data_IF_470200754394
#
_entry.id   IF_470200754394
#
_cell.length_a   1.000
_cell.length_b   1.000
_cell.length_c   1.000
_cell.angle_alpha   90.00
_cell.angle_beta   90.00
_cell.angle_gamma   90.00
#
_symmetry.space_group_name_H-M   'P 1'
#
loop_
_entity.id
_entity.type
_entity.pdbx_description
1 polymer ?
#
# COMPACT_ATOMS: atom_id res chain seq x y z
N UNK A 1 7.36 -9.26 6.16
CA UNK A 1 7.24 -8.81 4.96
C UNK A 1 5.74 -8.79 3.58
N UNK A 2 5.86 -9.56 3.41
CA UNK A 2 4.87 -10.16 2.46
C UNK A 2 2.98 -9.98 3.06
N UNK A 3 3.52 -10.53 4.05
CA UNK A 3 1.84 -10.44 4.79
C UNK A 3 1.19 -9.26 4.83
N UNK A 4 1.54 -8.51 5.32
CA UNK A 4 1.02 -7.03 5.12
C UNK A 4 0.77 -6.34 4.11
N UNK A 5 1.52 -6.66 3.27
CA UNK A 5 0.77 -5.94 2.12
C UNK A 5 -0.09 -6.64 1.32
N UNK A 6 -0.19 -7.95 1.75
CA UNK A 6 -1.43 -9.36 0.80
C UNK A 6 -2.66 -8.18 1.47
N UNK A 7 -2.55 -7.98 2.87
CA UNK A 7 -3.62 -7.66 3.88
C UNK A 7 -4.12 -6.09 3.37
N UNK A 8 -3.18 -5.18 3.21
CA UNK A 8 -3.23 -3.86 2.63
C UNK A 8 -4.17 -4.05 1.54
N UNK A 9 -3.59 -5.35 0.93
CA UNK A 9 -4.34 -4.71 -0.69
C UNK A 9 -5.46 -5.40 -0.89
N UNK A 10 -5.78 -5.92 0.30
CA UNK A 10 -7.13 -6.68 0.33
C UNK A 10 -8.09 -5.55 0.86
N UNK A 11 -8.07 -5.02 1.52
CA UNK A 11 -8.22 -3.81 2.26
C UNK A 11 -9.08 -2.98 1.21
N UNK A 12 -7.51 -2.56 0.73
CA UNK A 12 -7.53 -1.39 -0.44
C UNK A 12 -8.69 -1.61 -1.60
N UNK A 13 -8.34 -2.93 -1.86
CA UNK A 13 -9.22 -3.32 -3.20
C UNK A 13 -11.02 -3.44 -2.57
N UNK A 14 -11.07 -3.89 -1.47
CA UNK A 14 -12.88 -3.74 -0.88
C UNK A 14 -13.18 -2.52 -0.22
N UNK A 15 -12.63 -1.68 0.81
CA UNK A 15 -13.18 -0.27 0.96
C UNK A 15 -12.28 1.03 0.34
N UNK A 16 -11.49 1.09 -0.17
CA UNK A 16 -11.00 1.53 -1.43
C UNK A 16 -10.34 1.55 -2.96
N UNK A 17 -11.14 1.29 -3.72
CA UNK A 17 -11.02 0.52 -4.41
C UNK A 17 -11.10 1.80 -5.90
N UNK A 18 -11.35 2.67 -5.42
CA UNK A 18 -11.13 4.50 -5.73
C UNK A 18 -9.31 4.99 -5.72
N UNK A 19 -9.14 4.72 -4.52
CA UNK A 19 -7.69 4.93 -4.35
C UNK A 19 -6.71 4.10 -4.34
N UNK A 20 -7.00 2.85 -4.92
CA UNK A 20 -6.11 2.01 -4.89
C UNK A 20 -5.80 2.21 -6.44
N UNK A 21 -7.17 2.64 -7.56
CA UNK A 21 -6.89 2.94 -8.52
C UNK A 21 -6.18 3.72 -9.23
N UNK A 22 -6.58 5.00 -8.45
CA UNK A 22 -5.48 5.97 -8.63
C UNK A 22 -4.34 6.06 -8.26
N UNK A 23 -3.86 4.94 -7.06
CA UNK A 23 -2.50 5.31 -6.68
C UNK A 23 -1.81 4.53 -7.11
N UNK A 24 -2.35 3.47 -8.03
CA UNK A 24 -1.77 2.51 -9.21
C UNK A 24 -1.39 3.28 -9.98
N UNK A 25 -2.54 4.24 -10.85
CA UNK A 25 -2.21 4.82 -12.18
C UNK A 25 -1.12 5.82 -11.91
N UNK A 26 -1.21 6.19 -10.79
CA UNK A 26 -0.29 7.44 -10.82
C UNK A 26 1.47 6.65 -10.84
N UNK A 27 1.50 5.83 -9.85
CA UNK A 27 2.80 5.01 -9.67
C UNK A 27 3.34 4.55 -10.98
N UNK A 28 2.29 4.32 -12.03
CA UNK A 28 2.85 3.83 -13.65
C UNK A 28 2.92 4.90 -13.95
N UNK A 29 2.46 6.07 -13.88
CA UNK A 29 2.81 7.60 -14.78
C UNK A 29 3.87 8.03 -13.85
N UNK A 30 4.33 7.96 -12.69
CA UNK A 30 5.93 8.48 -12.32
C UNK A 30 7.23 7.75 -12.48
N UNK A 31 6.72 6.45 -12.86
CA UNK A 31 7.66 6.04 -14.43
C UNK A 31 7.94 6.37 -15.62
N UNK A 32 6.78 6.89 -15.85
CA UNK A 32 6.91 7.36 -17.35
C UNK A 32 7.07 8.50 -17.67
N UNK A 33 6.75 9.56 -16.58
CA UNK A 33 7.37 11.03 -16.40
C UNK A 33 9.07 10.86 -16.10
N UNK A 34 9.23 9.90 -15.32
CA UNK A 34 10.91 9.77 -14.74
C UNK A 34 11.67 9.45 -16.30
N UNK A 35 11.40 9.02 -17.00
CA UNK A 35 11.97 8.30 -18.73
C UNK A 35 11.76 9.67 -19.36
N UNK A 36 11.02 10.41 -19.18
CA UNK A 36 10.59 11.80 -20.16
C UNK A 36 11.32 13.00 -19.99
N UNK A 37 11.78 13.16 -18.52
CA UNK A 37 12.46 13.80 -18.08
C UNK A 37 13.85 14.01 -18.38
N UNK A 38 14.35 12.34 -17.98
CA UNK A 38 15.71 12.27 -18.67
C UNK A 38 15.82 12.08 -20.15
N UNK A 39 14.69 11.82 -21.09
CA UNK A 39 14.62 11.89 -22.50
C UNK A 39 15.25 13.45 -22.97
N UNK A 40 14.33 14.65 -22.06
CA UNK A 40 14.10 15.67 -22.17
C UNK A 40 15.85 16.69 -21.82
N UNK A 41 16.58 15.92 -21.04
CA UNK A 41 17.71 16.25 -20.11
C UNK A 41 18.45 16.02 -20.91
N UNK A 42 19.02 14.76 -21.60
CA UNK A 42 19.51 14.08 -22.91
C UNK A 42 19.71 15.04 -24.02
N UNK A 43 18.40 15.57 -24.45
CA UNK A 43 18.32 16.59 -25.85
C UNK A 43 18.52 17.82 -25.45
N UNK A 44 18.29 18.56 -24.08
CA UNK A 44 18.81 19.68 -23.94
C UNK A 44 20.95 19.25 -23.82
N UNK A 45 21.11 18.68 -23.04
CA UNK A 45 23.15 18.22 -23.04
C UNK A 45 23.62 18.32 -24.72
N UNK A 46 22.75 17.58 -25.49
CA UNK A 46 23.08 16.99 -27.17
C UNK A 46 22.93 18.26 -27.60
N UNK A 47 21.76 19.19 -27.41
CA UNK A 47 22.22 20.33 -28.30
C UNK A 47 22.80 21.65 -27.90
N UNK A 48 22.85 21.90 -26.50
CA UNK A 48 23.99 22.34 -25.88
C UNK A 48 25.63 22.00 -26.54
N UNK A 49 25.75 20.57 -26.10
CA UNK A 49 27.35 20.38 -27.11
C UNK A 49 27.54 20.33 -28.80
N UNK A 50 26.30 20.39 -29.27
CA UNK A 50 26.01 20.16 -30.82
C UNK A 50 26.36 21.72 -31.50
N UNK A 51 26.16 23.01 -30.39
CA UNK A 51 26.32 23.99 -30.90
C UNK A 51 26.83 24.54 -30.69
N UNK A 52 27.78 25.45 -31.63
CA UNK A 52 29.08 26.59 -31.72
C UNK A 52 28.69 27.77 -30.76
N UNK A 53 29.11 28.04 -30.23
CA UNK A 53 29.29 29.13 -29.33
C UNK A 53 28.46 30.70 -29.88
N UNK A 54 28.66 31.10 -31.15
CA UNK A 54 27.99 32.00 -31.81
C UNK A 54 26.37 31.53 -32.38
N UNK A 55 26.67 30.60 -32.42
CA UNK A 55 24.98 30.08 -32.79
C UNK A 55 24.12 30.09 -31.82
N UNK A 56 24.34 29.82 -30.48
CA UNK A 56 23.27 29.21 -29.37
C UNK A 56 22.52 30.78 -28.99
N UNK A 57 22.57 31.88 -29.55
CA UNK A 57 22.05 33.18 -29.36
C UNK A 57 20.86 33.14 -30.36
N UNK A 58 20.89 32.24 -31.88
CA UNK A 58 19.87 32.60 -32.96
C UNK A 58 18.93 32.16 -32.83
N UNK A 59 18.77 30.52 -32.08
CA UNK A 59 17.87 29.41 -32.93
C UNK A 59 16.74 29.82 -30.97
N UNK A 60 15.71 29.84 -31.56
CA UNK A 60 14.84 29.82 -30.62
C UNK A 60 14.58 28.30 -29.78
N UNK A 61 15.34 27.39 -30.33
CA UNK A 61 15.00 25.53 -30.74
C UNK A 61 15.46 25.17 -29.11
N UNK A 62 16.37 25.96 -28.42
CA UNK A 62 17.15 25.69 -27.31
C UNK A 62 16.06 25.90 -26.14
N UNK A 63 15.66 27.22 -26.28
CA UNK A 63 14.62 28.34 -25.46
C UNK A 63 13.68 27.49 -25.10
N UNK A 64 13.03 26.80 -26.33
CA UNK A 64 11.87 26.35 -26.65
C UNK A 64 11.89 24.64 -25.63
N UNK A 65 13.14 24.39 -25.72
CA UNK A 65 13.26 23.00 -25.43
C UNK A 65 13.29 23.47 -23.97
N UNK A 66 13.66 24.48 -23.34
CA UNK A 66 14.28 24.54 -21.66
C UNK A 66 12.65 25.17 -21.42
N UNK A 67 12.17 26.12 -22.09
CA UNK A 67 10.37 26.21 -21.52
C UNK A 67 9.73 24.64 -21.41
N UNK A 68 9.92 24.01 -22.28
CA UNK A 68 8.88 22.72 -22.51
C UNK A 68 9.46 21.57 -21.36
N UNK A 69 10.78 21.52 -20.99
CA UNK A 69 11.64 20.92 -19.71
C UNK A 69 11.11 21.48 -18.89
N UNK A 70 11.02 22.37 -18.37
CA UNK A 70 10.23 23.62 -17.18
C UNK A 70 8.93 23.44 -17.50
N UNK A 71 7.84 23.43 -18.07
CA UNK A 71 6.19 22.96 -18.15
C UNK A 71 6.23 21.55 -17.75
N UNK A 72 7.18 20.67 -18.37
CA UNK A 72 7.60 19.50 -17.91
C UNK A 72 7.59 19.04 -16.60
N UNK A 73 8.31 19.48 -15.58
CA UNK A 73 8.85 19.79 -14.36
C UNK A 73 7.93 20.11 -13.43
N UNK A 74 7.19 21.53 -13.86
CA UNK A 74 5.85 21.66 -13.02
C UNK A 74 4.88 21.00 -12.94
N UNK A 75 4.29 20.21 -14.18
CA UNK A 75 3.58 19.44 -13.81
C UNK A 75 3.38 17.75 -13.69
N UNK A 76 5.30 17.39 -13.46
CA UNK A 76 5.21 16.34 -12.67
C UNK A 76 5.42 16.25 -11.27
N UNK A 77 5.96 18.24 -10.72
CA UNK A 77 5.65 17.89 -9.42
C UNK A 77 4.30 18.44 -8.66
N UNK A 78 3.15 18.40 -9.69
CA UNK A 78 1.83 18.36 -9.25
C UNK A 78 1.65 16.60 -8.96
N UNK A 79 2.08 16.45 -10.00
CA UNK A 79 1.25 14.33 -9.62
C UNK A 79 2.70 13.70 -9.00
N UNK A 80 3.43 14.25 -8.19
CA UNK A 80 4.37 13.75 -7.62
C UNK A 80 3.79 13.95 -6.22
N UNK A 81 3.18 15.51 -5.78
CA UNK A 81 3.03 15.90 -5.04
C UNK A 81 1.41 14.73 -4.46
N UNK A 82 0.37 14.81 -5.29
CA UNK A 82 -0.97 13.62 -5.59
C UNK A 82 -0.03 12.57 -5.03
N UNK A 83 0.45 11.71 -5.33
CA UNK A 83 1.81 10.12 -4.71
C UNK A 83 1.37 10.24 -3.75
N UNK A 84 2.37 11.51 -3.24
CA UNK A 84 2.78 11.61 -1.68
C UNK A 84 1.75 11.57 -0.79
N UNK A 85 0.30 11.99 -1.53
CA UNK A 85 -0.53 12.52 -0.19
C UNK A 85 -1.20 10.83 -0.64
N UNK A 86 -1.69 10.30 -1.73
CA UNK A 86 -1.70 9.23 -1.73
C UNK A 86 -1.43 7.75 -0.89
N UNK A 87 0.20 8.38 -0.89
CA UNK A 87 1.06 7.02 0.02
C UNK A 87 0.97 7.68 1.45
N UNK A 88 0.31 9.11 1.60
CA UNK A 88 0.41 9.01 3.06
C UNK A 88 -0.96 8.57 3.63
N UNK A 89 -1.93 8.38 2.72
CA UNK A 89 -3.69 7.81 2.93
C UNK A 89 -2.98 6.25 3.47
N UNK A 90 -2.50 5.92 2.39
CA UNK A 90 -2.04 4.11 2.69
C UNK A 90 -1.30 3.92 3.48
N UNK A 91 -0.33 4.99 3.91
CA UNK A 91 0.28 4.26 4.90
C UNK A 91 -0.57 4.48 5.95
N UNK A 92 -1.49 5.24 5.98
CA UNK A 92 -2.42 5.47 7.44
C UNK A 92 -3.26 3.85 7.51
N UNK A 93 -3.66 3.38 6.64
CA UNK A 93 -4.38 1.76 6.56
C UNK A 93 -2.99 1.09 6.89
N UNK A 94 -2.36 0.95 6.39
CA UNK A 94 -0.96 -0.04 6.76
C UNK A 94 -0.65 -0.03 8.21
N UNK A 95 -0.64 1.58 9.37
CA UNK A 95 -0.40 1.00 10.22
C UNK A 95 -1.25 0.04 11.16
N UNK A 96 -2.79 0.32 10.55
CA UNK A 96 -4.09 -0.25 11.48
C UNK A 96 -4.24 -1.60 10.92
N UNK A 97 -3.66 -2.30 9.36
CA UNK A 97 -3.62 -3.44 8.92
C UNK A 97 -2.32 -4.32 9.67
N UNK A 98 -1.06 -3.44 9.61
CA UNK A 98 -0.13 -4.57 10.26
C UNK A 98 -0.19 -5.25 11.27
N UNK A 99 -1.08 -4.59 12.77
CA UNK A 99 -1.69 -5.18 13.47
C UNK A 99 -2.46 -6.57 13.43
N UNK A 100 -3.35 -6.66 12.49
CA UNK A 100 -3.72 -7.96 11.72
C UNK A 100 -2.84 -8.94 11.36
N UNK A 101 -1.34 -8.45 10.73
CA UNK A 101 -0.51 -9.55 10.24
C UNK A 101 0.19 -10.04 11.81
N UNK A 102 0.16 -9.38 12.59
CA UNK A 102 0.98 -9.78 13.89
C UNK A 102 0.10 -11.30 14.54
N UNK A 103 -1.64 -11.18 14.21
CA UNK A 103 -2.27 -12.22 14.61
C UNK A 103 -1.65 -13.20 14.00
N UNK A 104 -1.89 -13.36 12.78
CA UNK A 104 -1.43 -14.55 12.28
C UNK A 104 0.04 -14.87 12.95
N UNK A 105 0.93 -14.40 12.71
CA UNK A 105 2.04 -14.93 13.32
C UNK A 105 1.92 -15.62 15.12
N UNK A 106 1.39 -14.90 15.43
CA UNK A 106 0.87 -15.31 16.94
C UNK A 106 -0.12 -16.90 16.47
N UNK A 107 -0.97 -16.91 15.72
CA UNK A 107 -1.22 -18.37 15.02
C UNK A 107 -1.00 -19.23 14.78
N UNK A 108 -0.01 -18.83 14.00
CA UNK A 108 1.50 -19.83 13.93
C UNK A 108 2.20 -20.28 15.04
N UNK A 109 2.58 -19.54 15.99
CA UNK A 109 3.36 -19.75 17.12
C UNK A 109 2.45 -20.92 17.99
N UNK A 110 1.14 -20.53 18.13
CA UNK A 110 0.62 -21.81 18.21
C UNK A 110 0.25 -23.47 17.62
N UNK A 111 1.83 -23.49 16.65
CA UNK A 111 2.15 -24.75 16.75
C UNK A 111 3.76 -25.46 17.49
N UNK A 112 4.17 -24.25 18.11
CA UNK A 112 5.21 -24.09 19.18
C UNK A 112 4.52 -25.16 20.33
N UNK A 113 2.94 -24.60 20.87
CA UNK A 113 2.08 -25.47 22.03
C UNK A 113 2.02 -26.57 21.63
N UNK A 114 1.48 -26.83 20.27
CA UNK A 114 1.50 -28.62 19.68
C UNK A 114 1.07 -28.35 18.57
N UNK A 115 1.95 -29.45 17.55
CA UNK A 115 2.31 -29.49 16.42
C UNK A 115 1.25 -29.29 15.67
N UNK A 116 -0.29 -30.06 16.07
CA UNK A 116 -1.50 -30.20 15.68
C UNK A 116 -2.15 -28.85 15.25
N UNK A 117 -1.99 -27.31 15.95
CA UNK A 117 -2.28 -26.42 15.95
C UNK A 117 -1.70 -25.79 14.24
N UNK A 118 -1.94 -26.19 13.61
CA UNK A 118 -1.19 -25.67 12.18
C UNK A 118 -2.35 -25.05 11.30
N UNK A 119 -2.60 -23.80 11.09
CA UNK A 119 -3.20 -22.94 10.30
C UNK A 119 -3.09 -22.30 8.93
N UNK A 120 -3.17 -22.63 7.83
CA UNK A 120 -3.12 -22.46 6.20
C UNK A 120 -3.41 -20.83 6.27
N UNK A 121 -2.53 -19.78 5.52
CA UNK A 121 -2.75 -18.77 5.25
C UNK A 121 -3.49 -18.57 4.37
N UNK A 122 -4.37 -19.65 3.08
CA UNK A 122 -5.21 -19.16 2.89
C UNK A 122 -6.62 -19.01 3.65
N UNK A 123 -6.38 -19.99 4.69
CA UNK A 123 -7.66 -19.84 5.83
C UNK A 123 -7.86 -18.76 6.25
N UNK A 124 -6.98 -18.21 6.89
CA UNK A 124 -6.71 -16.89 7.88
C UNK A 124 -7.14 -15.54 6.57
N UNK A 125 -6.72 -15.52 4.99
CA UNK A 125 -7.26 -14.86 4.31
C UNK A 125 -8.62 -15.09 3.96
N UNK A 126 -9.11 -15.99 3.79
CA UNK A 126 -10.28 -16.09 3.66
C UNK A 126 -11.12 -15.84 5.27
N UNK A 127 -10.87 -15.85 5.88
CA UNK A 127 -11.26 -15.09 6.93
C UNK A 127 -11.18 -13.97 7.09
N UNK A 128 -10.11 -12.83 6.74
CA UNK A 128 -9.95 -12.10 6.90
C UNK A 128 -10.72 -11.02 5.61
N UNK A 129 -10.77 -11.40 4.66
CA UNK A 129 -12.09 -10.99 3.64
C UNK A 129 -13.45 -11.09 3.86
N UNK A 130 -13.54 -11.94 5.09
CA UNK A 130 -15.24 -12.27 5.49
C UNK A 130 -15.39 -11.37 6.37
N UNK A 131 -14.47 -10.87 7.38
CA UNK A 131 -14.67 -9.49 8.35
C UNK A 131 -14.86 -8.20 7.06
N UNK A 132 -13.96 -7.88 6.25
CA UNK A 132 -14.20 -6.55 5.77
C UNK A 132 -15.54 -6.31 5.20
N UNK A 133 -16.44 -7.89 5.12
CA UNK A 133 -17.38 -8.18 4.10
C UNK A 133 -18.53 -7.54 5.19
N UNK A 134 -18.67 -8.56 6.57
CA UNK A 134 -19.30 -8.76 7.88
C UNK A 134 -19.47 -7.73 8.19
N UNK A 135 -18.11 -6.38 8.17
CA UNK A 135 -18.53 -5.23 9.63
C UNK A 135 -19.04 -4.57 8.73
N UNK A 136 -19.91 -3.90 9.95
CA UNK A 136 -21.04 -3.13 9.88
C UNK A 136 -20.69 -1.51 9.22
N UNK A 137 -21.61 -1.42 8.25
CA UNK A 137 -21.75 0.15 7.34
C UNK A 137 -21.63 1.67 8.44
N UNK A 138 -21.27 1.20 9.68
CA UNK A 138 -22.08 2.19 10.56
C UNK A 138 -20.66 3.27 10.78
N UNK A 139 -19.46 2.13 10.29
CA UNK A 139 -18.27 3.39 11.39
C UNK A 139 -17.72 3.82 9.45
N UNK A 140 -17.03 4.86 9.61
CA UNK A 140 -16.58 5.40 8.52
C UNK A 140 -14.88 6.32 8.35
N UNK A 141 -14.00 5.95 7.41
CA UNK A 141 -12.64 6.33 7.65
C UNK A 141 -11.96 5.36 8.37
N UNK A 142 -11.12 5.82 9.38
CA UNK A 142 -10.08 5.52 10.31
C UNK A 142 -11.09 4.51 11.16
N UNK A 143 -12.43 5.40 11.62
CA UNK A 143 -12.90 4.71 12.83
C UNK A 143 -13.27 2.52 12.37
N UNK A 144 -13.54 2.61 11.09
CA UNK A 144 -14.02 1.45 10.48
C UNK A 144 -12.75 0.92 10.59
N UNK A 145 -11.35 1.35 9.60
CA UNK A 145 -10.22 0.26 10.08
C UNK A 145 -10.04 -0.36 11.50
N UNK A 146 -9.60 0.58 12.32
CA UNK A 146 -9.83 0.61 13.89
C UNK A 146 -10.44 -1.01 14.05
N UNK A 147 -12.32 -0.53 14.03
CA UNK A 147 -13.32 -1.44 14.49
C UNK A 147 -12.86 -3.09 13.45
N UNK A 148 -12.02 -3.10 12.10
CA UNK A 148 -12.18 -4.44 11.63
C UNK A 148 -11.37 -4.85 12.17
N UNK A 149 -10.24 -4.54 12.79
CA UNK A 149 -8.70 -4.81 13.64
C UNK A 149 -9.73 -5.74 14.86
N UNK A 150 -10.34 -5.23 15.37
CA UNK A 150 -11.30 -5.79 16.53
C UNK A 150 -12.04 -6.92 16.32
N UNK A 151 -12.78 -6.59 14.77
CA UNK A 151 -14.01 -7.68 14.52
C UNK A 151 -13.16 -8.68 14.29
N UNK A 152 -12.29 -8.27 13.28
CA UNK A 152 -11.22 -9.95 12.72
C UNK A 152 -10.49 -10.29 13.93
N UNK A 153 -9.85 -9.98 14.92
CA UNK A 153 -10.03 -10.41 16.21
C UNK A 153 -10.71 -11.62 16.43
N UNK A 154 -11.95 -10.90 16.82
CA UNK A 154 -12.60 -11.82 17.25
C UNK A 154 -13.35 -13.14 16.60
N UNK A 155 -13.55 -12.96 15.43
CA UNK A 155 -13.81 -13.73 14.16
C UNK A 155 -12.57 -14.94 14.35
N UNK A 156 -11.20 -14.28 14.53
CA UNK A 156 -10.24 -14.99 14.22
C UNK A 156 -9.96 -16.26 15.78
N UNK A 157 -10.26 -15.49 16.84
CA UNK A 157 -10.80 -16.64 17.99
C UNK A 157 -11.22 -17.30 18.22
N UNK A 158 -12.72 -17.16 17.30
CA UNK A 158 -14.28 -17.73 17.62
C UNK A 158 -13.39 -19.73 16.18
N UNK A 159 -12.90 -18.88 14.90
CA UNK A 159 -12.43 -19.74 14.31
C UNK A 159 -11.60 -20.75 14.67
N UNK A 160 -10.23 -20.53 15.34
CA UNK A 160 -9.20 -21.13 16.05
C UNK A 160 -9.63 -21.92 17.09
N UNK A 161 -10.30 -20.86 18.26
CA UNK A 161 -10.78 -21.98 19.17
C UNK A 161 -11.81 -23.06 18.69
N UNK A 162 -12.17 -23.67 18.20
CA UNK A 162 -12.86 -24.57 17.36
C UNK A 162 -12.05 -26.03 17.90
N UNK A 163 -11.00 -25.11 17.49
CA UNK A 163 -9.49 -26.42 16.68
C UNK A 163 -8.72 -26.58 18.44
N UNK A 164 -8.92 -25.45 19.23
CA UNK A 164 -7.95 -25.71 20.29
C UNK A 164 -8.51 -26.85 21.04
N UNK A 165 -7.30 -27.16 21.96
CA UNK A 165 -8.48 -28.35 23.26
C UNK A 165 -8.29 -27.05 24.32
N UNK A 166 -9.47 -27.32 25.38
CA UNK A 166 -10.11 -25.91 26.45
C UNK A 166 -8.88 -25.35 27.12
N UNK A 167 -7.69 -26.59 27.70
CA UNK A 167 -6.33 -25.94 28.33
C UNK A 167 -5.97 -24.20 27.53
N UNK A 168 -6.01 -24.66 26.47
CA UNK A 168 -5.03 -23.44 25.42
C UNK A 168 -5.95 -22.40 25.27
N UNK A 169 -7.35 -22.16 25.06
CA UNK A 169 -8.51 -21.17 24.76
C UNK A 169 -7.94 -19.93 25.59
N UNK A 170 -7.23 -20.37 26.58
CA UNK A 170 -7.03 -18.92 27.61
C UNK A 170 -6.32 -18.44 27.28
N UNK A 171 -4.90 -18.70 27.23
CA UNK A 171 -3.48 -18.73 26.64
C UNK A 171 -3.38 -17.76 24.79
N UNK A 172 -4.28 -18.29 24.22
CA UNK A 172 -4.22 -17.90 23.18
C UNK A 172 -5.22 -16.70 22.99
N UNK A 173 -6.24 -16.17 23.91
CA UNK A 173 -6.65 -15.10 24.01
C UNK A 173 -6.37 -14.27 24.11
N UNK A 174 -4.76 -14.77 25.50
CA UNK A 174 -4.17 -13.64 26.19
C UNK A 174 -3.24 -13.01 25.14
N UNK A 175 -2.81 -13.87 24.57
CA UNK A 175 -1.98 -13.77 23.19
C UNK A 175 -2.48 -13.10 22.08
N UNK A 176 -3.83 -13.39 21.85
CA UNK A 176 -4.30 -12.18 20.99
C UNK A 176 -4.92 -11.04 21.34
N UNK A 177 -4.91 -10.64 22.71
CA UNK A 177 -5.00 -9.38 23.15
C UNK A 177 -3.52 -8.19 24.02
N UNK A 178 -2.64 -8.95 23.59
CA UNK A 178 -1.33 -8.60 23.84
C UNK A 178 -0.71 -7.58 22.60
#
# INVERSE_FOLDING_TARGET
MQLGELLITATLRHEMPELEAEHGSLIKQRAKNALEIQSLEDQVLHAINTTSTEALLEESEVFNMLVALQASAYAIKSKVHRIEDSQRRINDVRTTIDKASILFFVLQDMALVRHTYQFSLRWFMTLFKDALVTLPRANTGKDRLESLTGHFAGMLYGGAARSLFEEDKLPFAVLMLA
#
